data_IF_890474620297
#
_entry.id   IF_890474620297
#
_cell.length_a   1.000
_cell.length_b   1.000
_cell.length_c   1.000
_cell.angle_alpha   90.00
_cell.angle_beta   90.00
_cell.angle_gamma   90.00
#
_symmetry.space_group_name_H-M   'P 1'
#
loop_
_entity.id
_entity.type
_entity.pdbx_description
1 polymer ?
#
# COMPACT_ATOMS: atom_id res chain seq x y z
N UNK A 1 20.51 -7.91 8.68
CA UNK A 1 19.65 -8.75 9.49
C UNK A 1 18.31 -7.89 9.23
N UNK A 2 16.95 -9.01 9.12
CA UNK A 2 15.87 -8.78 9.69
C UNK A 2 15.07 -8.52 11.05
N UNK A 3 14.88 -7.69 11.32
CA UNK A 3 14.31 -7.70 12.47
C UNK A 3 12.99 -7.56 12.89
N UNK A 4 11.94 -8.76 13.19
CA UNK A 4 10.67 -8.91 13.11
C UNK A 4 9.92 -8.56 14.86
N UNK A 5 8.86 -7.60 14.89
CA UNK A 5 8.17 -8.02 16.56
C UNK A 5 7.39 -8.60 16.30
N UNK A 6 6.77 -9.43 15.15
CA UNK A 6 5.43 -10.06 15.36
C UNK A 6 6.13 -11.29 14.81
N UNK A 7 5.38 -12.29 14.82
CA UNK A 7 5.75 -14.04 14.19
C UNK A 7 5.80 -13.59 12.64
N UNK A 8 7.21 -13.65 11.87
CA UNK A 8 6.81 -13.94 10.96
C UNK A 8 6.72 -15.18 10.14
N UNK A 9 5.66 -15.15 9.45
CA UNK A 9 4.77 -15.97 8.49
C UNK A 9 5.66 -16.60 7.28
N UNK A 10 6.45 -15.82 6.39
CA UNK A 10 7.99 -16.39 5.89
C UNK A 10 9.20 -16.87 6.23
N UNK A 11 9.09 -16.78 7.28
CA UNK A 11 10.55 -16.80 8.06
C UNK A 11 11.51 -17.69 6.71
N UNK A 12 10.99 -19.26 6.67
CA UNK A 12 11.87 -20.05 5.97
C UNK A 12 12.04 -18.94 4.92
N UNK A 13 11.18 -18.70 3.90
CA UNK A 13 11.36 -17.92 2.52
C UNK A 13 12.49 -16.69 3.13
N UNK A 14 13.05 -16.46 4.03
CA UNK A 14 14.09 -15.65 4.12
C UNK A 14 15.20 -15.69 4.57
N UNK A 15 15.31 -17.04 5.63
CA UNK A 15 16.05 -18.00 5.77
C UNK A 15 17.18 -18.46 4.62
N UNK A 16 15.66 -18.93 3.21
CA UNK A 16 16.81 -19.60 2.20
C UNK A 16 17.36 -18.16 1.60
N UNK A 17 17.28 -17.34 1.61
CA UNK A 17 18.28 -15.88 1.19
C UNK A 17 19.92 -15.65 1.76
N UNK A 18 20.87 -15.95 0.76
CA UNK A 18 22.26 -16.02 0.94
C UNK A 18 22.73 -14.54 1.78
N UNK A 19 23.02 -14.24 3.05
CA UNK A 19 23.06 -13.45 3.76
C UNK A 19 22.03 -12.52 4.09
N UNK A 20 21.04 -13.51 4.73
CA UNK A 20 20.01 -12.42 5.45
C UNK A 20 19.56 -13.60 6.70
N UNK A 21 19.77 -12.73 7.45
CA UNK A 21 19.50 -13.23 9.24
C UNK A 21 18.15 -12.44 9.82
N UNK A 22 17.14 -13.57 9.73
CA UNK A 22 16.26 -13.17 10.24
C UNK A 22 15.95 -13.28 12.02
N UNK A 23 15.68 -12.37 12.37
CA UNK A 23 14.92 -12.43 14.34
C UNK A 23 13.70 -12.40 14.15
N UNK A 24 12.93 -12.81 14.98
CA UNK A 24 11.67 -12.56 15.58
C UNK A 24 11.56 -12.14 17.07
N UNK A 25 11.60 -11.41 17.51
CA UNK A 25 11.35 -10.90 19.57
C UNK A 25 10.22 -11.84 19.69
N UNK A 26 9.19 -12.10 19.25
CA UNK A 26 7.80 -12.65 19.20
C UNK A 26 8.20 -14.34 19.93
N UNK A 27 9.19 -14.76 18.93
CA UNK A 27 9.69 -16.57 19.31
C UNK A 27 10.36 -16.89 20.13
N UNK A 28 11.00 -15.88 20.78
CA UNK A 28 11.94 -16.11 21.96
C UNK A 28 11.28 -15.81 23.58
N UNK A 29 10.07 -16.03 23.33
CA UNK A 29 9.15 -15.86 24.69
C UNK A 29 7.80 -16.18 24.73
N UNK A 30 7.52 -17.37 25.59
CA UNK A 30 6.85 -17.78 26.21
C UNK A 30 5.60 -17.15 27.09
N UNK A 31 4.27 -16.66 26.21
CA UNK A 31 2.94 -16.17 26.61
C UNK A 31 2.66 -16.45 28.06
N UNK A 32 3.01 -17.04 28.79
CA UNK A 32 2.79 -17.52 30.23
C UNK A 32 3.04 -16.87 31.25
N UNK A 33 1.92 -16.07 31.65
CA UNK A 33 2.00 -15.75 32.97
C UNK A 33 2.29 -14.35 33.83
N UNK A 34 1.77 -13.49 33.05
CA UNK A 34 2.37 -12.48 33.91
C UNK A 34 1.20 -11.84 34.46
N UNK A 35 0.43 -12.17 35.36
CA UNK A 35 -1.12 -11.22 36.17
C UNK A 35 -0.66 -10.19 36.86
N UNK A 36 -0.71 -9.02 36.38
CA UNK A 36 -0.63 -7.36 37.11
C UNK A 36 -0.82 -5.88 36.25
N UNK A 37 -0.64 -5.20 36.64
CA UNK A 37 -1.09 -3.90 36.10
C UNK A 37 -0.84 -3.52 34.04
N UNK A 38 -1.53 -3.57 33.46
CA UNK A 38 -1.49 -3.33 31.93
C UNK A 38 -0.12 -2.68 32.51
N UNK A 39 -0.37 -1.67 32.39
CA UNK A 39 0.89 -0.47 31.97
C UNK A 39 1.88 -1.06 32.32
N UNK A 40 2.23 -1.42 33.65
CA UNK A 40 3.60 -1.96 34.24
C UNK A 40 4.03 -2.86 33.16
N UNK A 41 3.16 -3.92 32.52
CA UNK A 41 3.33 -5.53 31.91
C UNK A 41 3.90 -4.64 30.39
N UNK A 42 3.34 -3.57 29.43
CA UNK A 42 3.60 -2.84 28.82
C UNK A 42 5.19 -1.89 28.94
N UNK A 43 5.78 -1.16 29.49
CA UNK A 43 6.70 -0.67 30.51
C UNK A 43 7.74 -1.79 30.11
N UNK A 44 7.60 -3.14 31.10
CA UNK A 44 8.47 -3.61 31.25
C UNK A 44 8.59 -4.61 29.75
N UNK A 45 7.78 -4.46 28.67
CA UNK A 45 7.65 -5.37 27.28
C UNK A 45 8.50 -4.43 27.01
N UNK A 46 8.37 -3.22 26.94
CA UNK A 46 9.27 -2.26 25.93
C UNK A 46 10.93 -1.58 26.72
N UNK A 47 10.66 -2.43 27.54
CA UNK A 47 12.57 -1.88 28.24
C UNK A 47 12.27 -3.32 27.43
N UNK A 48 12.31 -4.27 27.62
CA UNK A 48 12.88 -5.96 26.94
C UNK A 48 13.24 -5.83 25.37
N UNK A 49 12.27 -5.64 24.79
CA UNK A 49 12.28 -5.59 23.29
C UNK A 49 13.43 -4.11 23.00
N UNK A 50 13.57 -2.94 23.56
CA UNK A 50 15.09 -2.21 23.52
C UNK A 50 15.85 -2.68 23.57
N UNK A 51 15.70 -3.58 24.78
CA UNK A 51 17.49 -4.19 25.24
C UNK A 51 17.83 -5.47 23.88
N UNK A 52 16.95 -6.16 23.61
CA UNK A 52 17.11 -7.45 22.56
C UNK A 52 17.42 -6.78 21.48
N UNK A 53 16.97 -5.38 20.81
CA UNK A 53 17.15 -4.50 20.06
C UNK A 53 18.61 -4.50 19.80
N UNK A 54 19.30 -3.95 20.94
CA UNK A 54 20.53 -2.92 21.70
C UNK A 54 21.41 -4.29 21.21
N UNK A 55 21.29 -5.03 21.75
CA UNK A 55 21.97 -6.85 22.20
C UNK A 55 22.19 -6.67 20.07
N UNK A 56 21.06 -7.14 19.77
CA UNK A 56 21.04 -7.56 18.15
C UNK A 56 22.04 -6.65 17.28
N UNK A 57 21.88 -5.29 17.65
CA UNK A 57 22.74 -4.56 17.38
C UNK A 57 24.75 -4.81 17.04
N UNK A 58 24.67 -4.72 18.35
CA UNK A 58 25.89 -4.89 19.55
C UNK A 58 26.54 -6.67 18.23
N UNK A 59 25.98 -7.36 18.47
CA UNK A 59 26.08 -8.61 17.99
C UNK A 59 26.52 -8.82 16.28
N UNK A 60 25.25 -8.03 15.75
CA UNK A 60 25.34 -8.28 14.12
C UNK A 60 25.82 -7.20 13.74
N UNK A 61 26.80 -6.23 14.52
CA UNK A 61 27.91 -4.80 14.08
C UNK A 61 27.17 -4.29 12.78
N UNK A 62 26.37 -3.74 12.55
CA UNK A 62 25.27 -3.29 11.14
C UNK A 62 26.24 -1.75 10.88
N UNK A 63 25.57 -1.42 9.80
CA UNK A 63 26.40 -0.69 9.19
C UNK A 63 25.34 0.81 9.13
N UNK A 64 23.98 0.22 9.00
CA UNK A 64 23.22 1.31 9.02
C UNK A 64 21.69 0.53 10.17
N UNK A 65 20.70 1.01 10.37
CA UNK A 65 19.77 0.51 11.31
C UNK A 65 18.68 1.32 10.45
N UNK A 66 17.68 0.86 9.74
CA UNK A 66 16.66 1.36 8.95
C UNK A 66 15.39 0.52 9.70
N UNK A 67 14.49 1.51 9.62
CA UNK A 67 13.13 0.55 10.31
C UNK A 67 12.03 1.48 9.54
N UNK A 68 11.54 0.84 8.73
CA UNK A 68 10.44 0.70 8.27
C UNK A 68 8.99 1.01 8.81
N UNK A 69 8.43 2.11 8.61
CA UNK A 69 7.16 1.99 9.30
C UNK A 69 7.36 3.26 10.54
N UNK A 70 6.84 4.42 10.88
CA UNK A 70 7.62 5.47 11.48
C UNK A 70 6.85 5.03 13.31
N UNK A 71 5.76 4.99 13.13
CA UNK A 71 4.64 4.73 14.80
C UNK A 71 5.82 3.78 15.45
N UNK A 72 5.74 2.71 15.24
CA UNK A 72 5.87 1.22 16.21
C UNK A 72 7.27 0.98 15.85
N UNK A 73 8.02 0.94 14.46
CA UNK A 73 9.17 0.37 14.40
C UNK A 73 10.15 1.70 14.28
N UNK A 74 10.21 2.61 13.91
CA UNK A 74 10.22 3.97 13.96
C UNK A 74 10.79 4.46 15.43
N UNK A 75 9.82 4.09 16.01
CA UNK A 75 10.06 4.42 17.78
C UNK A 75 11.05 3.29 18.59
N UNK A 76 11.20 2.69 18.25
CA UNK A 76 11.80 1.61 19.01
C UNK A 76 13.34 1.55 18.21
N UNK A 77 13.54 2.36 16.78
CA UNK A 77 14.97 2.29 16.12
C UNK A 77 15.13 3.03 16.59
N UNK A 78 14.26 4.56 16.87
CA UNK A 78 14.55 5.89 17.35
C UNK A 78 15.78 5.73 19.28
N UNK A 79 14.94 4.85 20.03
CA UNK A 79 15.00 4.59 21.34
C UNK A 79 16.47 3.69 21.67
N UNK A 80 16.58 2.73 20.59
CA UNK A 80 18.10 1.75 20.19
C UNK A 80 18.86 2.68 20.36
N UNK A 81 19.36 3.74 19.57
CA UNK A 81 20.15 4.64 19.77
C UNK A 81 21.60 4.59 19.27
N UNK A 82 21.03 3.75 18.07
CA UNK A 82 22.35 3.53 16.91
C UNK A 82 22.05 4.54 16.03
N UNK A 83 23.67 5.09 15.24
CA UNK A 83 23.55 5.93 14.18
C UNK A 83 24.40 5.24 12.89
N UNK A 84 24.21 5.19 11.67
CA UNK A 84 23.13 5.99 11.34
C UNK A 84 21.84 5.24 11.47
N UNK A 85 20.48 6.00 11.70
CA UNK A 85 19.32 5.50 11.83
C UNK A 85 18.33 6.35 11.02
N UNK A 86 17.89 5.12 9.59
CA UNK A 86 17.24 5.51 8.62
C UNK A 86 15.53 5.09 9.00
N UNK A 87 14.62 6.26 8.29
CA UNK A 87 13.37 6.03 8.50
C UNK A 87 12.19 6.21 7.27
N UNK A 88 11.77 4.81 7.28
CA UNK A 88 10.61 4.95 6.26
C UNK A 88 9.07 5.30 6.52
N UNK A 89 8.32 6.28 5.70
CA UNK A 89 7.32 6.24 6.20
C UNK A 89 6.27 5.63 5.02
N UNK A 90 5.13 5.29 5.14
CA UNK A 90 4.23 4.13 4.52
C UNK A 90 3.14 4.46 4.20
N UNK A 91 2.23 5.30 5.30
CA UNK A 91 1.25 6.29 5.14
C UNK A 91 0.32 6.26 6.64
N UNK A 92 -0.37 5.45 7.42
CA UNK A 92 -0.78 5.89 8.35
C UNK A 92 -0.42 6.50 9.30
N UNK A 93 0.97 5.66 9.49
CA UNK A 93 2.14 6.32 10.20
C UNK A 93 1.92 7.79 10.61
N UNK A 94 1.82 8.21 8.99
CA UNK A 94 1.81 9.83 9.09
C UNK A 94 0.63 10.93 8.96
N UNK A 95 -0.28 9.86 8.55
CA UNK A 95 -1.81 10.40 8.24
C UNK A 95 -2.73 10.13 9.24
N UNK A 96 -2.66 9.01 9.90
CA UNK A 96 -3.82 8.92 10.82
C UNK A 96 -3.32 8.96 12.11
N UNK A 97 -1.84 8.25 12.28
CA UNK A 97 -1.56 8.06 13.66
C UNK A 97 -1.01 9.13 14.79
N UNK A 98 -0.10 10.76 14.01
CA UNK A 98 0.15 11.85 14.75
C UNK A 98 -1.28 12.12 15.02
N UNK A 99 -2.96 12.21 14.48
CA UNK A 99 -3.66 12.85 14.08
C UNK A 99 -4.25 12.29 15.62
N UNK A 100 -4.51 11.26 15.67
CA UNK A 100 -4.94 10.36 17.02
C UNK A 100 -5.20 11.23 18.22
N UNK A 101 -3.32 12.03 18.29
CA UNK A 101 -3.48 13.14 19.66
C UNK A 101 -2.00 13.41 19.94
N UNK A 102 -2.27 14.69 20.87
CA UNK A 102 -1.18 15.24 20.34
C UNK A 102 0.14 13.99 21.03
N UNK A 103 0.35 13.60 22.00
CA UNK A 103 0.91 12.32 22.43
C UNK A 103 2.06 12.00 21.02
N UNK A 104 1.02 11.52 20.53
CA UNK A 104 1.71 10.45 19.25
C UNK A 104 2.15 11.49 18.13
N UNK A 105 1.69 12.99 17.81
CA UNK A 105 2.58 13.96 17.29
C UNK A 105 3.56 14.03 17.94
N UNK A 106 3.89 14.36 18.84
CA UNK A 106 5.26 14.17 19.45
C UNK A 106 6.08 13.29 19.32
N UNK A 107 5.44 11.92 19.73
CA UNK A 107 6.27 10.83 19.58
C UNK A 107 7.01 11.15 17.71
N UNK A 108 5.78 10.77 16.60
CA UNK A 108 6.46 10.90 15.05
C UNK A 108 7.54 12.03 15.61
N UNK A 109 7.72 13.71 15.66
CA UNK A 109 8.27 14.40 16.37
C UNK A 109 9.79 13.77 17.04
N UNK A 110 9.69 13.15 17.89
CA UNK A 110 10.72 12.74 18.68
C UNK A 110 11.40 11.45 17.71
N UNK A 111 10.73 10.73 16.81
CA UNK A 111 11.41 9.73 15.93
C UNK A 111 12.56 10.29 14.94
N UNK A 112 11.38 11.05 14.36
CA UNK A 112 11.93 12.34 13.18
C UNK A 112 13.04 13.06 13.50
N UNK A 113 13.39 13.44 14.72
CA UNK A 113 14.63 14.16 15.21
C UNK A 113 15.58 13.46 15.31
N UNK A 114 15.50 12.00 16.00
CA UNK A 114 16.07 11.26 16.04
C UNK A 114 16.95 10.12 15.05
N UNK A 115 15.92 10.41 13.42
CA UNK A 115 16.65 9.51 12.71
C UNK A 115 17.72 10.45 11.75
N UNK A 116 18.53 10.07 10.99
CA UNK A 116 19.63 10.55 10.22
C UNK A 116 19.29 10.54 9.07
N UNK A 117 18.68 9.98 8.07
CA UNK A 117 17.55 9.83 7.30
C UNK A 117 16.09 9.68 7.07
N UNK A 118 15.28 10.59 6.53
CA UNK A 118 13.95 10.04 6.60
C UNK A 118 13.25 10.39 5.45
N UNK A 119 12.71 8.65 5.03
CA UNK A 119 12.25 8.79 3.67
C UNK A 119 11.00 8.52 3.50
N UNK A 120 10.29 8.58 2.48
CA UNK A 120 8.79 8.76 2.26
C UNK A 120 8.48 8.02 1.06
N UNK A 121 7.08 7.39 0.82
CA UNK A 121 6.76 6.22 -0.21
C UNK A 121 6.30 6.88 -1.32
N UNK A 122 6.17 8.27 -1.23
CA UNK A 122 4.85 9.35 -2.20
C UNK A 122 5.80 10.65 -1.85
N UNK A 123 5.58 11.58 -2.62
CA UNK A 123 5.88 13.12 -2.87
C UNK A 123 4.86 13.75 -1.78
N UNK A 124 3.80 13.51 -2.27
CA UNK A 124 2.32 14.12 -1.24
C UNK A 124 2.61 13.65 0.01
N UNK A 125 2.96 12.41 0.51
CA UNK A 125 3.61 12.01 1.88
C UNK A 125 4.86 12.82 2.66
N UNK A 126 5.87 12.95 1.48
CA UNK A 126 6.88 14.11 1.96
C UNK A 126 6.74 15.28 2.67
N UNK A 127 5.30 15.89 1.97
CA UNK A 127 4.69 17.31 1.55
C UNK A 127 4.19 16.90 3.57
N UNK A 128 3.84 16.19 3.82
CA UNK A 128 3.07 15.95 4.97
C UNK A 128 3.54 15.65 6.35
N UNK A 129 4.68 14.72 5.62
CA UNK A 129 5.98 14.68 6.90
C UNK A 129 6.90 16.23 7.49
N UNK A 130 6.93 17.30 6.43
CA UNK A 130 7.72 18.54 6.51
C UNK A 130 6.66 19.14 7.47
N UNK A 131 5.48 18.91 8.08
CA UNK A 131 5.07 19.37 9.09
C UNK A 131 5.41 18.95 10.54
N UNK A 132 6.24 17.89 10.84
CA UNK A 132 6.81 17.14 11.92
C UNK A 132 8.17 17.26 12.10
N UNK A 133 8.85 17.62 11.09
CA UNK A 133 9.97 17.99 11.18
C UNK A 133 10.61 19.12 10.31
N UNK A 134 11.90 19.94 10.95
CA UNK A 134 12.75 20.59 10.12
C UNK A 134 13.97 20.10 8.98
N UNK A 135 13.71 19.05 8.66
CA UNK A 135 14.81 18.76 7.82
C UNK A 135 13.95 18.70 6.19
N UNK A 136 14.81 19.47 5.76
CA UNK A 136 15.02 20.19 4.48
C UNK A 136 14.81 19.38 3.22
N UNK A 137 15.05 17.81 3.39
CA UNK A 137 15.23 16.90 2.43
C UNK A 137 14.41 15.76 2.78
N UNK A 138 13.61 15.08 2.00
CA UNK A 138 12.98 13.88 2.50
C UNK A 138 12.88 13.07 1.23
N UNK A 139 13.70 12.73 0.61
CA UNK A 139 14.31 11.67 -0.43
C UNK A 139 12.62 10.81 -0.56
N UNK A 140 12.27 10.59 -1.54
CA UNK A 140 10.74 9.40 -1.88
C UNK A 140 11.30 8.62 -2.64
N UNK A 141 11.06 7.41 -1.88
CA UNK A 141 11.40 5.91 -1.98
C UNK A 141 10.35 5.12 -2.50
N UNK A 142 9.77 5.20 -3.86
CA UNK A 142 8.13 4.70 -4.13
C UNK A 142 8.07 3.12 -3.25
N UNK A 143 6.80 2.24 -3.35
CA UNK A 143 6.71 1.15 -3.47
C UNK A 143 6.58 0.80 -5.08
N UNK A 144 7.94 -0.33 -5.51
CA UNK A 144 7.87 -0.72 -7.03
C UNK A 144 6.97 -2.23 -6.74
N UNK A 145 6.65 -2.53 -8.22
CA UNK A 145 6.34 -3.63 -8.84
C UNK A 145 7.12 -4.27 -9.41
N UNK A 146 7.62 -5.76 -9.29
CA UNK A 146 7.93 -6.71 -9.76
C UNK A 146 7.28 -6.85 -11.61
N UNK A 147 7.60 -5.90 -12.05
CA UNK A 147 7.38 -6.27 -13.61
C UNK A 147 7.97 -7.66 -14.34
N UNK A 148 8.57 -8.67 -13.56
CA UNK A 148 8.38 -10.05 -14.36
C UNK A 148 7.15 -10.99 -13.34
N UNK A 149 6.27 -10.48 -12.46
CA UNK A 149 5.73 -11.13 -12.13
C UNK A 149 4.14 -10.64 -12.53
N UNK A 150 4.50 -8.70 -12.43
CA UNK A 150 3.10 -8.37 -12.57
C UNK A 150 3.35 -8.15 -14.57
N UNK A 151 3.08 -8.83 -15.29
CA UNK A 151 3.49 -8.81 -16.64
C UNK A 151 1.56 -8.66 -17.27
N UNK A 152 1.19 -9.12 -18.09
CA UNK A 152 -0.42 -9.02 -18.95
C UNK A 152 -0.11 -10.24 -18.86
N UNK A 153 -1.16 -10.88 -18.82
CA UNK A 153 -1.63 -12.03 -19.08
C UNK A 153 -2.83 -12.19 -20.08
N UNK A 154 -2.92 -12.96 -21.07
CA UNK A 154 -3.88 -13.03 -22.19
C UNK A 154 -5.75 -13.59 -20.88
N UNK A 155 -6.35 -12.61 -21.53
CA UNK A 155 -7.64 -12.52 -21.11
C UNK A 155 -8.48 -13.97 -21.23
N UNK A 156 -8.58 -14.67 -20.19
CA UNK A 156 -9.35 -15.81 -20.42
C UNK A 156 -11.14 -15.45 -20.62
N UNK A 157 -11.50 -14.90 -21.34
CA UNK A 157 -12.96 -14.47 -21.60
C UNK A 157 -13.86 -15.03 -21.88
N UNK A 158 -14.43 -15.41 -21.24
CA UNK A 158 -15.76 -16.59 -22.15
C UNK A 158 -16.28 -15.35 -22.48
N UNK A 159 -17.43 -15.23 -23.83
CA UNK A 159 -18.13 -14.41 -24.52
C UNK A 159 -19.24 -13.86 -23.57
N UNK A 160 -19.54 -15.25 -22.29
CA UNK A 160 -20.23 -14.99 -21.54
C UNK A 160 -20.43 -13.77 -20.33
N UNK A 161 -19.02 -13.75 -20.04
CA UNK A 161 -18.53 -12.62 -19.20
C UNK A 161 -19.47 -11.08 -19.25
N UNK A 162 -19.33 -10.43 -20.26
CA UNK A 162 -19.18 -9.28 -20.29
C UNK A 162 -18.22 -8.16 -20.15
N UNK A 163 -18.92 -7.01 -19.78
CA UNK A 163 -17.40 -6.26 -19.21
C UNK A 163 -17.31 -6.35 -17.98
N UNK A 164 -15.87 -6.44 -17.68
CA UNK A 164 -15.67 -6.40 -16.38
C UNK A 164 -14.72 -5.39 -15.77
N UNK A 165 -15.57 -4.78 -14.72
CA UNK A 165 -14.62 -3.95 -13.93
C UNK A 165 -14.23 -4.48 -12.61
N UNK A 166 -13.06 -4.26 -12.21
CA UNK A 166 -12.55 -4.88 -10.97
C UNK A 166 -11.95 -4.21 -9.81
N UNK A 167 -11.36 -4.76 -8.65
CA UNK A 167 -10.71 -3.92 -7.80
C UNK A 167 -10.30 -4.58 -6.83
N UNK A 168 -8.69 -5.00 -6.11
CA UNK A 168 -8.23 -5.48 -5.41
C UNK A 168 -7.81 -5.03 -4.20
N UNK A 169 -8.13 -5.06 -3.13
CA UNK A 169 -8.03 -3.88 -1.82
C UNK A 169 -9.35 -5.09 -0.57
N UNK A 170 -8.19 -4.38 0.17
CA UNK A 170 -8.86 -4.90 1.67
C UNK A 170 -10.66 -4.31 1.78
N UNK A 171 -11.21 -5.12 2.34
CA UNK A 171 -12.80 -4.35 2.37
C UNK A 171 -13.09 -3.51 3.84
N UNK A 172 -12.30 -2.54 3.87
CA UNK A 172 -12.56 -1.49 5.15
C UNK A 172 -12.97 -0.12 4.34
N UNK A 173 -13.44 0.48 5.09
CA UNK A 173 -14.50 1.65 5.27
C UNK A 173 -13.78 2.82 3.90
N UNK A 174 -12.50 3.30 4.55
CA UNK A 174 -11.52 3.90 3.90
C UNK A 174 -10.97 3.57 2.56
N UNK A 175 -11.49 2.83 1.98
CA UNK A 175 -11.40 2.02 0.59
C UNK A 175 -12.33 2.62 -0.61
N UNK A 176 -13.33 3.03 0.06
CA UNK A 176 -14.56 3.31 -0.93
C UNK A 176 -15.23 2.06 -1.73
N UNK A 177 -15.27 1.41 -1.43
CA UNK A 177 -16.05 -0.28 -2.51
C UNK A 177 -17.39 0.06 -2.41
N UNK A 178 -17.92 0.67 -0.93
CA UNK A 178 -19.50 1.09 -1.36
C UNK A 178 -19.68 2.44 -2.42
N UNK A 179 -18.99 3.33 -2.41
CA UNK A 179 -18.95 4.42 -3.49
C UNK A 179 -18.72 3.17 -5.26
N UNK A 180 -17.78 2.58 -4.99
CA UNK A 180 -18.07 1.56 -6.47
C UNK A 180 -18.84 1.14 -6.61
N UNK A 181 -19.58 0.40 -6.04
CA UNK A 181 -21.05 -0.23 -5.80
C UNK A 181 -22.38 0.98 -6.00
N UNK A 182 -22.07 1.72 -5.55
CA UNK A 182 -23.51 2.90 -6.13
C UNK A 182 -22.62 3.06 -7.77
N UNK A 183 -21.48 3.42 -8.01
CA UNK A 183 -21.60 3.71 -8.94
C UNK A 183 -21.70 2.79 -10.27
N UNK A 184 -21.53 1.22 -9.55
CA UNK A 184 -21.48 0.68 -10.51
C UNK A 184 -23.15 0.27 -11.27
N UNK A 185 -24.03 0.64 -9.90
CA UNK A 185 -25.25 0.78 -9.84
C UNK A 185 -25.82 1.48 -10.90
N UNK A 186 -25.25 3.02 -10.53
CA UNK A 186 -25.62 3.81 -11.34
C UNK A 186 -25.40 3.63 -12.86
N UNK A 187 -24.45 2.91 -13.20
CA UNK A 187 -24.48 2.58 -14.67
C UNK A 187 -24.93 1.63 -15.34
N UNK A 188 -25.27 0.42 -14.67
CA UNK A 188 -26.37 -0.62 -14.76
C UNK A 188 -27.51 0.10 -15.25
N UNK A 189 -27.68 0.85 -14.00
CA UNK A 189 -29.59 1.42 -14.47
C UNK A 189 -28.94 2.41 -15.73
N UNK A 190 -28.70 3.41 -16.40
CA UNK A 190 -28.37 3.89 -17.30
C UNK A 190 -28.22 2.79 -18.41
N UNK A 191 -27.58 1.69 -18.37
CA UNK A 191 -27.07 1.10 -19.63
C UNK A 191 -27.11 -0.13 -19.37
N UNK A 192 -28.50 -0.38 -19.40
CA UNK A 192 -29.52 -2.05 -18.95
C UNK A 192 -29.33 -2.88 -20.29
N UNK A 193 -28.66 -2.15 -21.24
CA UNK A 193 -28.30 -2.61 -22.76
C UNK A 193 -27.26 -3.38 -22.26
N UNK A 194 -25.83 -3.33 -21.78
CA UNK A 194 -24.84 -3.68 -21.66
C UNK A 194 -24.90 -5.49 -20.64
N UNK A 195 -24.16 -6.14 -20.99
CA UNK A 195 -24.01 -7.38 -19.82
C UNK A 195 -22.51 -6.81 -19.15
N UNK A 196 -22.55 -6.37 -18.02
CA UNK A 196 -22.19 -5.36 -17.01
C UNK A 196 -21.33 -6.06 -15.66
N UNK A 197 -20.31 -6.68 -15.50
CA UNK A 197 -20.04 -7.34 -14.03
C UNK A 197 -19.15 -6.78 -13.19
N UNK A 198 -19.13 -6.79 -12.18
CA UNK A 198 -18.01 -5.95 -10.83
C UNK A 198 -17.72 -7.32 -10.20
N UNK A 199 -16.19 -7.66 -10.39
CA UNK A 199 -15.64 -8.29 -9.48
C UNK A 199 -14.44 -7.46 -8.33
N UNK A 200 -15.17 -7.82 -6.95
CA UNK A 200 -14.18 -7.25 -5.87
C UNK A 200 -13.47 -8.40 -4.93
N UNK A 201 -12.13 -8.41 -5.19
CA UNK A 201 -10.84 -9.36 -4.46
C UNK A 201 -10.83 -8.70 -3.42
N UNK A 202 -10.84 -9.61 -2.34
CA UNK A 202 -10.70 -8.68 -0.99
C UNK A 202 -11.18 -9.62 0.54
N UNK A 203 -10.73 -9.40 1.52
CA UNK A 203 -11.78 -9.59 2.62
C UNK A 203 -11.09 -8.27 3.32
N UNK A 204 -12.25 -8.25 4.17
CA UNK A 204 -12.04 -6.89 5.19
C UNK A 204 -13.96 -7.10 6.36
N UNK A 205 -13.84 -6.22 6.91
CA UNK A 205 -14.59 -5.95 8.14
C UNK A 205 -16.13 -5.19 7.58
N UNK A 206 -16.22 -4.35 6.46
CA UNK A 206 -17.07 -4.54 5.85
C UNK A 206 -17.85 -5.04 4.90
N UNK A 207 -17.56 -6.45 4.52
CA UNK A 207 -17.88 -7.30 3.44
C UNK A 207 -19.18 -7.69 3.39
N UNK A 208 -19.54 -8.56 4.63
CA UNK A 208 -21.33 -8.42 5.15
C UNK A 208 -22.17 -7.19 4.62
N UNK A 209 -22.02 -5.60 4.82
CA UNK A 209 -22.54 -4.57 4.74
C UNK A 209 -22.40 -4.69 3.06
N UNK A 210 -21.38 -4.40 2.44
CA UNK A 210 -20.81 -4.38 0.93
C UNK A 210 -22.29 -5.52 0.15
N UNK A 211 -22.05 -6.87 0.73
CA UNK A 211 -22.82 -7.74 0.11
C UNK A 211 -24.56 -7.72 0.51
N UNK A 212 -24.76 -6.53 1.53
CA UNK A 212 -25.99 -6.40 1.75
C UNK A 212 -26.29 -4.68 0.90
N UNK A 213 -25.73 -3.90 0.19
CA UNK A 213 -25.77 -2.68 -0.63
C UNK A 213 -25.83 -3.49 -2.06
N UNK A 214 -25.33 -4.53 -2.36
CA UNK A 214 -25.34 -5.18 -3.58
C UNK A 214 -26.72 -5.49 -3.59
N UNK A 215 -27.33 -6.61 -2.91
CA UNK A 215 -28.32 -6.75 -2.85
C UNK A 215 -29.77 -5.77 -3.13
N UNK A 216 -29.30 -4.81 -1.79
CA UNK A 216 -30.43 -3.57 -1.91
C UNK A 216 -30.40 -3.12 -3.22
N UNK A 217 -29.62 -3.02 -4.62
CA UNK A 217 -29.62 -2.38 -5.26
C UNK A 217 -30.02 -3.45 -6.85
N UNK A 218 -30.07 -4.74 -6.33
CA UNK A 218 -30.84 -5.77 -7.01
C UNK A 218 -29.07 -6.14 -8.01
N UNK A 219 -28.27 -6.11 -7.31
CA UNK A 219 -26.81 -6.57 -8.31
C UNK A 219 -26.16 -7.87 -7.92
N UNK A 220 -27.24 -8.03 -6.90
CA UNK A 220 -26.49 -9.58 -6.56
C UNK A 220 -25.67 -10.51 -7.34
N UNK A 221 -26.21 -10.96 -8.70
CA UNK A 221 -25.56 -11.73 -9.87
C UNK A 221 -24.44 -11.27 -10.52
N UNK A 222 -24.73 -9.63 -10.19
CA UNK A 222 -23.53 -9.07 -10.90
C UNK A 222 -22.80 -8.54 -10.54
N UNK A 223 -22.28 -8.45 -8.89
CA UNK A 223 -21.51 -8.03 -8.48
C UNK A 223 -20.25 -9.51 -7.44
N UNK A 224 -19.76 -9.71 -7.19
CA UNK A 224 -19.00 -11.37 -7.10
C UNK A 224 -17.59 -10.97 -6.50
N UNK A 225 -18.30 -11.11 -4.87
CA UNK A 225 -16.76 -11.21 -3.82
C UNK A 225 -16.14 -12.69 -4.31
N UNK A 226 -15.01 -12.21 -4.53
CA UNK A 226 -13.92 -13.41 -5.06
C UNK A 226 -13.55 -13.69 -3.37
N UNK A 227 -13.43 -12.91 -2.68
CA UNK A 227 -12.19 -13.25 -1.12
C UNK A 227 -10.80 -12.72 -1.55
N UNK A 228 -10.10 -13.55 -0.21
CA UNK A 228 -8.78 -13.05 -0.93
C UNK A 228 -8.05 -13.93 -1.90
N UNK A 229 -7.53 -13.52 -2.57
CA UNK A 229 -6.36 -13.94 -3.47
C UNK A 229 -4.94 -14.42 -3.02
N UNK A 230 -3.81 -15.22 -3.30
CA UNK A 230 -2.57 -14.79 -2.63
C UNK A 230 -2.08 -13.78 -4.11
N UNK A 231 -1.35 -13.09 -3.89
CA UNK A 231 -0.31 -11.95 -4.58
C UNK A 231 -0.17 -13.09 -5.90
N UNK A 232 0.74 -13.81 -5.97
CA UNK A 232 1.33 -14.07 -6.61
C UNK A 232 0.33 -14.44 -8.40
N UNK A 233 -1.06 -14.82 -7.94
CA UNK A 233 -2.10 -15.22 -8.77
C UNK A 233 -2.95 -13.63 -9.00
N UNK A 234 -2.60 -12.68 -8.37
CA UNK A 234 -2.78 -11.36 -8.90
C UNK A 234 -2.50 -10.33 -10.25
N UNK A 235 -1.45 -11.19 -10.72
CA UNK A 235 -1.43 -10.32 -12.40
C UNK A 235 -2.55 -11.08 -12.74
N UNK A 236 -2.69 -12.13 -12.44
CA UNK A 236 -3.69 -12.96 -13.83
C UNK A 236 -5.39 -12.49 -13.43
N UNK A 237 -5.58 -12.57 -12.39
CA UNK A 237 -6.76 -11.92 -11.53
C UNK A 237 -6.76 -10.21 -12.32
N UNK A 238 -6.10 -9.46 -12.26
CA UNK A 238 -6.19 -7.86 -13.16
C UNK A 238 -6.15 -8.18 -14.13
N UNK A 239 -5.67 -8.88 -15.30
CA UNK A 239 -5.88 -8.93 -16.42
C UNK A 239 -6.42 -9.27 -17.11
N UNK A 240 -7.47 -9.93 -16.19
CA UNK A 240 -9.07 -10.51 -16.41
C UNK A 240 -9.80 -9.10 -16.81
N UNK A 241 -9.61 -7.67 -15.85
CA UNK A 241 -10.46 -6.87 -16.11
C UNK A 241 -10.65 -5.98 -16.86
N UNK A 242 -11.92 -5.44 -17.39
CA UNK A 242 -11.38 -4.44 -18.51
C UNK A 242 -11.01 -3.24 -17.83
N UNK A 243 -11.55 -2.98 -16.54
CA UNK A 243 -11.04 -1.60 -16.13
C UNK A 243 -10.70 -1.96 -14.61
N UNK A 244 -10.15 -1.31 -14.22
CA UNK A 244 -9.89 -1.52 -12.39
C UNK A 244 -10.33 -0.10 -11.86
N UNK A 245 -10.52 -0.29 -10.99
CA UNK A 245 -11.67 0.83 -10.62
C UNK A 245 -11.34 0.89 -9.15
N UNK A 246 -10.64 2.11 -8.08
CA UNK A 246 -10.05 2.15 -7.19
C UNK A 246 -10.98 3.47 -6.14
N UNK A 247 -11.57 3.45 -5.98
CA UNK A 247 -11.94 5.20 -5.20
C UNK A 247 -12.06 5.46 -3.48
N UNK A 248 -11.09 4.84 -3.46
CA UNK A 248 -10.54 5.13 -2.11
C UNK A 248 -10.65 6.74 -1.87
N UNK A 249 -11.52 7.15 -0.10
CA UNK A 249 -11.41 7.77 0.82
C UNK A 249 -10.15 8.64 0.83
N UNK A 250 -8.63 7.73 1.50
CA UNK A 250 -7.57 8.13 1.58
C UNK A 250 -6.80 7.01 1.49
N UNK A 251 -5.74 7.37 0.48
CA UNK A 251 -4.45 6.41 -0.06
C UNK A 251 -3.91 7.34 0.19
N UNK A 252 -2.11 6.98 0.43
CA UNK A 252 -0.82 6.88 0.57
C UNK A 252 0.15 6.53 -0.29
N UNK A 253 0.01 5.77 -1.24
CA UNK A 253 0.09 5.30 -2.73
C UNK A 253 -0.39 4.87 -3.36
N UNK A 254 -0.59 3.81 -3.00
CA UNK A 254 -1.75 2.71 -4.19
C UNK A 254 -1.47 1.50 -4.79
N UNK A 255 -0.42 1.21 -4.20
CA UNK A 255 -0.07 -0.31 -4.54
C UNK A 255 -0.86 -1.26 -5.62
N UNK A 256 -1.87 -1.39 -4.98
CA UNK A 256 -2.98 -2.67 -6.31
C UNK A 256 -3.25 -1.62 -7.70
N UNK A 257 -3.02 0.08 -7.49
CA UNK A 257 -3.00 0.43 -8.80
C UNK A 257 -1.68 0.60 -9.70
N UNK A 258 -0.81 0.73 -8.88
CA UNK A 258 0.41 0.20 -9.66
C UNK A 258 0.55 -1.22 -10.22
N UNK A 259 0.12 -1.99 -9.83
CA UNK A 259 0.00 -3.55 -10.31
C UNK A 259 -0.95 -3.64 -11.24
N UNK A 260 -1.89 -2.46 -11.62
CA UNK A 260 -3.42 -3.13 -12.60
C UNK A 260 -2.82 -1.96 -13.73
N UNK A 261 -1.84 -1.15 -13.36
CA UNK A 261 -1.52 -0.74 -14.12
C UNK A 261 -0.31 -1.12 -14.92
N UNK A 262 0.42 -1.61 -13.87
CA UNK A 262 1.95 -2.80 -14.52
C UNK A 262 1.46 -4.28 -15.87
N UNK A 263 0.24 -4.53 -15.73
CA UNK A 263 -0.51 -5.67 -16.21
C UNK A 263 -1.13 -4.92 -17.78
N UNK A 264 -1.01 -3.90 -17.57
CA UNK A 264 -1.98 -2.82 -18.96
C UNK A 264 -3.51 -2.60 -18.69
N UNK A 265 -3.69 -2.82 -17.62
CA UNK A 265 -5.42 -2.61 -17.30
C UNK A 265 -5.53 -0.96 -16.99
N UNK A 266 -6.55 -0.65 -17.79
CA UNK A 266 -6.98 0.51 -17.63
C UNK A 266 -7.40 1.42 -16.15
N UNK A 267 -7.76 2.23 -15.95
CA UNK A 267 -7.56 2.55 -14.11
C UNK A 267 -8.41 3.83 -14.26
N UNK A 268 -9.46 3.57 -13.05
CA UNK A 268 -10.53 4.97 -12.62
C UNK A 268 -10.15 4.89 -11.40
N UNK A 269 -9.48 6.04 -10.60
CA UNK A 269 -9.48 6.47 -9.78
C UNK A 269 -10.04 7.65 -8.88
N UNK A 270 -9.99 8.22 -7.55
CA UNK A 270 -10.63 8.58 -6.56
C UNK A 270 -9.52 9.76 -6.63
N UNK A 271 -9.52 10.94 -6.75
CA UNK A 271 -8.64 11.81 -6.42
C UNK A 271 -7.84 12.20 -5.01
N UNK A 272 -7.80 10.86 -4.33
CA UNK A 272 -7.24 10.28 -3.11
C UNK A 272 -5.86 10.90 -3.27
N UNK A 273 -4.79 11.47 -1.94
CA UNK A 273 -3.76 12.09 -2.74
C UNK A 273 -2.23 11.19 -3.16
N UNK A 274 -2.34 9.76 -2.82
CA UNK A 274 -1.54 8.74 -3.55
C UNK A 274 -2.32 8.51 -4.88
N UNK A 275 -3.07 8.42 -4.97
CA UNK A 275 -3.67 8.21 -6.81
C UNK A 275 -3.02 9.14 -7.80
N UNK A 276 -3.58 10.65 -7.29
CA UNK A 276 -2.96 11.59 -7.90
C UNK A 276 -1.55 12.09 -8.14
N UNK A 277 -0.74 10.94 -7.40
CA UNK A 277 0.50 11.17 -7.72
C UNK A 277 1.49 10.02 -8.94
N UNK A 278 0.40 8.83 -8.59
CA UNK A 278 0.50 7.83 -9.58
C UNK A 278 0.00 8.09 -11.02
N UNK A 279 -1.55 8.45 -11.01
CA UNK A 279 -2.00 9.02 -12.06
C UNK A 279 -2.14 9.76 -12.65
N UNK A 280 -1.91 10.14 -13.95
CA UNK A 280 -2.36 11.51 -14.70
C UNK A 280 -3.58 11.12 -15.13
N UNK A 281 -4.51 12.24 -14.97
CA UNK A 281 -5.77 12.53 -15.29
C UNK A 281 -5.87 12.42 -16.81
N UNK A 282 -6.52 11.17 -17.82
CA UNK A 282 -6.59 11.39 -19.29
C UNK A 282 -5.34 10.76 -19.79
N UNK A 283 -4.32 11.29 -19.15
CA UNK A 283 -3.48 10.93 -19.84
C UNK A 283 -2.97 9.10 -19.38
N UNK A 284 -3.20 8.25 -18.10
CA UNK A 284 -2.45 7.03 -17.92
C UNK A 284 -4.08 6.60 -16.69
N UNK A 285 -5.08 7.22 -16.97
CA UNK A 285 -6.39 7.20 -16.32
C UNK A 285 -7.22 7.78 -16.01
N UNK A 286 -8.16 7.78 -15.67
CA UNK A 286 -8.94 8.46 -15.16
C UNK A 286 -9.78 9.24 -13.53
N UNK A 287 -9.20 10.32 -13.20
CA UNK A 287 -9.82 10.47 -11.62
C UNK A 287 -11.09 11.08 -11.44
N UNK A 288 -11.30 10.95 -10.74
CA UNK A 288 -12.94 11.34 -10.44
C UNK A 288 -13.03 11.96 -8.66
N UNK A 289 -13.76 12.95 -8.43
CA UNK A 289 -13.52 13.47 -6.75
C UNK A 289 -13.95 11.85 -6.02
N UNK A 290 -13.29 12.02 -4.94
CA UNK A 290 -13.65 11.34 -4.01
C UNK A 290 -14.96 11.20 -3.28
N UNK A 291 -15.62 9.98 -3.11
CA UNK A 291 -17.09 10.09 -2.46
C UNK A 291 -18.38 10.74 -3.56
N UNK A 292 -17.91 10.69 -5.05
CA UNK A 292 -18.88 10.88 -5.90
C UNK A 292 -19.10 9.96 -7.09
N UNK A 293 -19.91 8.71 -7.02
CA UNK A 293 -20.61 7.73 -7.24
C UNK A 293 -20.90 8.14 -9.03
N UNK A 294 -21.47 9.31 -8.97
CA UNK A 294 -22.10 9.46 -10.36
C UNK A 294 -21.05 9.46 -11.19
N UNK A 295 -19.86 10.58 -10.46
CA UNK A 295 -18.56 11.01 -11.67
C UNK A 295 -18.02 10.27 -12.28
N UNK A 296 -18.02 8.95 -11.03
CA UNK A 296 -17.20 7.40 -11.21
C UNK A 296 -17.97 6.60 -12.26
N UNK A 297 -18.98 6.83 -12.19
CA UNK A 297 -20.37 5.75 -13.03
C UNK A 297 -20.15 6.39 -14.40
N UNK A 298 -19.40 7.73 -15.13
CA UNK A 298 -19.35 8.42 -15.54
C UNK A 298 -18.42 7.90 -16.84
N UNK A 299 -17.35 8.35 -15.76
CA UNK A 299 -15.83 7.66 -15.80
C UNK A 299 -16.05 6.09 -16.45
N UNK A 300 -16.60 5.62 -15.81
CA UNK A 300 -16.53 4.15 -16.11
C UNK A 300 -17.10 3.74 -17.41
N UNK A 301 -18.20 4.59 -17.49
CA UNK A 301 -19.20 4.94 -19.24
C UNK A 301 -18.45 4.76 -20.07
N UNK A 302 -17.63 6.03 -19.70
CA UNK A 302 -16.64 6.66 -20.80
C UNK A 302 -15.65 5.34 -21.39
N UNK A 303 -15.21 4.69 -20.50
CA UNK A 303 -14.45 3.41 -20.48
C UNK A 303 -14.94 2.16 -21.73
N UNK A 304 -16.26 1.99 -20.79
CA UNK A 304 -17.17 0.97 -21.50
C UNK A 304 -17.07 1.59 -23.24
N UNK A 305 -17.54 3.04 -23.43
CA UNK A 305 -17.92 2.78 -24.36
C UNK A 305 -16.34 3.17 -25.56
N UNK A 306 -15.44 3.82 -25.45
CA UNK A 306 -14.06 4.41 -25.91
C UNK A 306 -13.19 3.16 -25.80
N UNK A 307 -13.04 2.12 -26.88
CA UNK A 307 -11.77 1.29 -26.61
C UNK A 307 -10.49 1.31 -27.05
N UNK A 308 -10.52 2.81 -27.95
CA UNK A 308 -9.45 3.44 -27.99
C UNK A 308 -8.61 4.22 -27.22
N UNK A 309 -9.80 5.14 -26.41
CA UNK A 309 -9.04 5.42 -24.81
C UNK A 309 -9.17 4.55 -24.08
N UNK A 310 -9.52 3.39 -23.83
CA UNK A 310 -9.53 2.14 -22.65
C UNK A 310 -7.62 1.93 -23.29
N UNK A 311 -7.36 1.57 -24.46
CA UNK A 311 -5.84 0.75 -24.60
C UNK A 311 -5.08 2.04 -24.64
N UNK A 312 -5.05 3.71 -24.91
CA UNK A 312 -3.98 4.30 -24.87
C UNK A 312 -4.28 4.43 -23.31
N UNK A 313 -5.14 4.73 -22.15
CA UNK A 313 -4.62 4.89 -20.99
C UNK A 313 -3.58 3.46 -20.31
N UNK A 314 -4.37 2.32 -20.98
CA UNK A 314 -3.63 1.01 -20.43
C UNK A 314 -2.01 1.06 -20.75
N UNK A 315 -1.46 1.58 -22.12
CA UNK A 315 -0.29 1.35 -22.64
C UNK A 315 0.54 2.99 -22.17
N UNK A 316 -0.22 4.25 -21.77
CA UNK A 316 0.48 4.79 -21.11
C UNK A 316 1.21 4.69 -19.43
N UNK A 317 -0.12 3.86 -18.62
CA UNK A 317 -0.34 3.33 -17.11
C UNK A 317 1.19 2.59 -17.06
N UNK A 318 1.08 1.36 -18.18
CA UNK A 318 1.96 0.39 -18.19
C UNK A 318 3.38 1.11 -18.00
N UNK A 319 3.76 2.23 -19.12
CA UNK A 319 5.18 3.24 -19.66
C UNK A 319 4.81 3.75 -18.36
N UNK A 320 4.76 4.58 -17.84
CA UNK A 320 4.29 5.22 -16.66
C UNK A 320 5.07 4.17 -15.03
N UNK A 321 4.60 3.08 -15.59
CA UNK A 321 4.81 2.77 -14.16
C UNK A 321 6.03 1.73 -14.28
N UNK A 322 6.67 1.28 -15.54
CA UNK A 322 8.00 1.13 -15.79
C UNK A 322 9.28 1.75 -15.60
N UNK A 323 8.56 3.20 -15.87
CA UNK A 323 9.59 4.47 -15.77
C UNK A 323 9.87 4.85 -14.30
N UNK A 324 8.76 4.76 -13.59
CA UNK A 324 9.02 5.22 -12.22
C UNK A 324 8.59 4.05 -10.67
N UNK A 325 7.91 3.19 -11.23
CA UNK A 325 7.35 2.14 -9.99
C UNK A 325 8.04 0.52 -10.32
N UNK A 326 8.82 0.51 -11.45
CA UNK A 326 10.00 -0.71 -11.11
C UNK A 326 10.43 -1.27 -9.96
N UNK A 327 10.84 -2.46 -9.38
CA UNK A 327 10.95 -2.76 -8.34
C UNK A 327 12.37 -2.76 -8.08
N UNK A 328 13.07 -3.40 -9.37
CA UNK A 328 14.46 -3.26 -9.07
C UNK A 328 14.95 -1.85 -9.44
N UNK A 329 14.58 -0.94 -10.05
CA UNK A 329 15.21 0.63 -9.83
C UNK A 329 14.59 1.47 -8.80
N UNK A 330 13.69 1.17 -7.85
CA UNK A 330 13.59 1.38 -6.72
C UNK A 330 14.55 0.71 -5.45
N UNK A 331 14.99 -0.48 -5.63
CA UNK A 331 15.95 -0.86 -4.80
C UNK A 331 17.17 -0.56 -5.01
N UNK A 332 17.66 0.14 -6.43
CA UNK A 332 18.76 0.57 -6.40
C UNK A 332 18.73 2.30 -6.05
N UNK A 333 17.34 3.05 -6.45
CA UNK A 333 17.61 4.13 -5.45
C UNK A 333 17.78 4.31 -3.94
N UNK A 334 17.45 3.14 -3.20
CA UNK A 334 17.46 3.13 -2.18
C UNK A 334 18.77 2.29 -2.03
N UNK A 335 19.46 1.72 -2.29
CA UNK A 335 20.80 1.17 -2.32
C UNK A 335 21.95 2.65 -2.17
N UNK A 336 21.67 3.53 -3.45
CA UNK A 336 22.56 4.85 -3.63
C UNK A 336 22.29 5.27 -2.07
N UNK A 337 21.02 6.01 -1.90
CA UNK A 337 20.69 6.37 -0.92
C UNK A 337 21.49 5.89 0.91
N UNK A 338 21.72 4.61 0.78
CA UNK A 338 22.81 3.85 1.88
C UNK A 338 23.87 3.85 1.86
N UNK A 339 24.78 4.55 0.08
CA UNK A 339 25.79 4.06 0.53
C UNK A 339 25.87 6.15 0.37
N UNK A 340 25.29 6.42 0.16
CA UNK A 340 25.71 8.65 0.27
C UNK A 340 25.46 8.46 2.07
N UNK A 341 24.98 8.18 2.99
CA UNK A 341 24.78 7.95 4.49
C UNK A 341 25.79 7.25 4.69
N UNK A 342 26.63 6.31 3.95
CA UNK A 342 27.84 5.92 4.83
C UNK A 342 28.87 6.62 4.36
N UNK A 343 28.83 7.14 3.10
CA UNK A 343 30.21 8.17 2.86
C UNK A 343 30.30 8.88 3.64
N UNK A 344 28.87 9.97 4.42
CA UNK A 344 28.86 11.14 5.33
C UNK A 344 29.38 11.00 6.30
N UNK A 345 29.38 9.16 6.65
CA UNK A 345 29.76 8.89 7.86
C UNK A 345 31.33 8.93 8.13
N UNK A 346 31.98 8.79 7.13
CA UNK A 346 33.63 8.58 6.68
C UNK A 346 34.48 9.87 6.71
N UNK A 347 33.33 10.98 6.38
CA UNK A 347 33.85 12.25 6.59
C UNK A 347 33.77 13.02 7.85
#
# INVERSE_FOLDING_TARGET
MLYSFYPCEKVDYYRGIKHVQVKSFWQSRDSKGIKGFILVKLFIYYRALIKDIRNSIQTFHPDIVHAHYLSDNGLFGALAGFHPFVVSAWGTDVYDYPRRSWSRACVIKYILKKADRVLSTSHVMAGELARYTDKKQIPVTPFGVDMTLFKRFPKKHQETDGFVFGIVKTLEYGYGIDTLIDAFALLCKRRPDLNLCLRIVGEGSEREKLQLQAINWGLAEKIIFEGKVVHDHLPEVISSFDVFVALSRAESFGVAVVEAMAVGCPVVVSDAPGFTEIVKSGESGLIVERENPQQASEAMETLVNDETLRVTLAQNGEKRVRELYDWDKNVEDMIEIYQEIMEERNV
#
